data_IF_578811764231
#
_entry.id   IF_578811764231
#
_cell.length_a   1.000
_cell.length_b   1.000
_cell.length_c   1.000
_cell.angle_alpha   90.00
_cell.angle_beta   90.00
_cell.angle_gamma   90.00
#
_symmetry.space_group_name_H-M   'P 1'
#
loop_
_entity.id
_entity.type
_entity.pdbx_description
1 polymer ?
#
# COMPACT_ATOMS: atom_id res chain seq x y z
N UNK A 1 6.71 9.40 11.69
CA UNK A 1 7.30 10.27 11.10
C UNK A 1 6.59 11.71 10.96
N UNK A 2 7.52 13.18 11.67
CA UNK A 2 6.90 14.24 11.10
C UNK A 2 6.43 14.81 9.84
N UNK A 3 4.88 15.23 9.58
CA UNK A 3 4.55 15.47 8.68
C UNK A 3 5.32 16.59 7.77
N UNK A 4 5.86 17.39 6.58
CA UNK A 4 6.73 17.38 5.64
C UNK A 4 8.04 18.15 5.86
N UNK A 5 8.74 16.40 6.35
CA UNK A 5 9.95 16.33 6.55
C UNK A 5 10.30 15.92 5.12
N UNK A 6 11.50 16.50 4.46
CA UNK A 6 11.71 15.90 3.26
C UNK A 6 11.95 14.90 2.95
N UNK A 7 12.67 13.71 3.36
CA UNK A 7 12.55 12.36 3.57
C UNK A 7 11.23 11.67 3.83
N UNK A 8 10.65 11.96 4.50
CA UNK A 8 9.29 11.63 5.11
C UNK A 8 8.54 10.43 4.35
N UNK A 9 8.29 10.97 2.98
CA UNK A 9 7.45 10.27 1.53
C UNK A 9 8.38 9.28 1.62
N UNK A 10 9.89 9.11 1.09
CA UNK A 10 10.61 8.49 0.74
C UNK A 10 11.06 7.44 1.90
N UNK A 11 11.07 7.47 3.04
CA UNK A 11 11.18 6.98 3.99
C UNK A 11 9.92 6.21 4.18
N UNK A 12 8.78 6.50 4.35
CA UNK A 12 7.37 5.98 4.36
C UNK A 12 7.41 4.71 3.43
N UNK A 13 7.50 5.28 1.93
CA UNK A 13 7.11 4.40 0.64
C UNK A 13 8.09 3.61 0.85
N UNK A 14 9.27 3.84 1.33
CA UNK A 14 10.13 2.49 1.25
C UNK A 14 9.64 1.39 2.78
N UNK A 15 9.05 1.45 3.46
CA UNK A 15 8.84 0.83 4.61
C UNK A 15 7.52 -0.16 3.95
N UNK A 16 5.96 1.12 3.55
CA UNK A 16 5.31 0.45 2.67
C UNK A 16 6.08 -0.23 1.33
N UNK A 17 6.60 -0.31 0.94
CA UNK A 17 6.68 -1.46 0.38
C UNK A 17 7.36 -2.88 0.75
N UNK A 18 7.93 -2.61 1.65
CA UNK A 18 8.65 -3.57 2.08
C UNK A 18 7.55 -4.56 2.54
N UNK A 19 6.10 -3.73 3.39
CA UNK A 19 5.31 -5.04 3.71
C UNK A 19 4.01 -4.91 2.95
N UNK A 20 3.87 -4.27 2.26
CA UNK A 20 2.91 -4.45 1.01
C UNK A 20 3.41 -5.01 -0.39
N UNK A 21 4.66 -4.36 -1.09
CA UNK A 21 4.46 -4.88 -2.21
C UNK A 21 4.42 -5.75 -2.58
N UNK A 22 4.50 -6.79 -1.81
CA UNK A 22 4.82 -8.46 -2.05
C UNK A 22 3.30 -8.96 -2.40
N UNK A 23 2.00 -8.08 -2.10
CA UNK A 23 0.70 -8.67 -2.40
C UNK A 23 0.37 -8.44 -3.70
N UNK A 24 -0.18 -9.65 -4.11
CA UNK A 24 -0.61 -9.71 -5.28
C UNK A 24 -2.06 -8.52 -5.43
N UNK A 25 -2.26 -7.85 -6.26
CA UNK A 25 -3.53 -6.77 -6.37
C UNK A 25 -3.04 -5.51 -5.85
N UNK A 26 -2.26 -5.51 -5.14
CA UNK A 26 -2.39 -4.14 -3.61
C UNK A 26 -1.01 -3.21 -4.40
N UNK A 27 -0.91 -2.01 -4.52
CA UNK A 27 0.06 -1.25 -5.58
C UNK A 27 -0.08 -0.19 -4.30
N UNK A 28 1.16 0.71 -4.18
CA UNK A 28 1.61 1.52 -3.09
C UNK A 28 1.72 2.81 -4.01
N UNK A 29 0.99 4.00 -4.03
CA UNK A 29 1.31 5.48 -4.30
C UNK A 29 1.60 6.17 -2.96
N UNK A 30 3.04 6.08 -2.62
CA UNK A 30 3.74 7.13 -1.84
C UNK A 30 2.27 7.21 -0.39
N UNK A 31 1.34 7.64 -0.31
CA UNK A 31 0.65 7.88 1.31
C UNK A 31 -0.55 7.00 0.51
N UNK A 32 -0.79 7.00 -0.51
CA UNK A 32 -2.21 6.33 -0.90
C UNK A 32 -1.64 4.12 -1.16
N UNK A 33 -2.46 3.34 -0.84
CA UNK A 33 -2.68 2.25 -1.03
C UNK A 33 -4.12 1.70 -2.14
N UNK A 34 -3.61 1.59 -3.27
CA UNK A 34 -4.61 0.94 -4.44
C UNK A 34 -4.64 -0.46 -4.16
N UNK A 35 -5.54 -1.14 -4.17
CA UNK A 35 -6.68 -2.41 -3.72
C UNK A 35 -7.05 -2.68 -4.93
N UNK A 36 -6.64 -3.58 -5.81
CA UNK A 36 -7.63 -4.20 -7.30
C UNK A 36 -7.62 -5.92 -7.52
N UNK A 37 -8.84 -5.94 -7.93
CA UNK A 37 -9.11 -7.31 -8.31
C UNK A 37 -9.97 -7.35 -9.33
N UNK A 38 -10.40 -8.62 -10.33
CA UNK A 38 -10.95 -8.70 -11.18
C UNK A 38 -12.54 -8.98 -10.79
N UNK A 39 -12.87 -9.23 -9.39
CA UNK A 39 -14.17 -9.67 -8.82
C UNK A 39 -14.13 -9.18 -7.65
N UNK A 40 -15.28 -8.59 -7.37
CA UNK A 40 -15.78 -8.17 -6.18
C UNK A 40 -15.33 -8.82 -4.57
N UNK A 41 -15.06 -9.91 -5.10
CA UNK A 41 -15.03 -11.31 -4.08
C UNK A 41 -13.15 -11.03 -4.13
N UNK A 42 -12.53 -11.01 -5.02
CA UNK A 42 -11.14 -11.47 -4.72
C UNK A 42 -10.95 -9.65 -4.38
N UNK A 43 -10.81 -9.16 -4.53
CA UNK A 43 -10.84 -7.19 -4.00
C UNK A 43 -11.19 -7.43 -2.74
N UNK A 44 -12.28 -7.67 -2.07
CA UNK A 44 -12.21 -7.80 -1.11
C UNK A 44 -11.52 -8.42 -0.06
N UNK A 45 -11.21 -9.90 -0.37
CA UNK A 45 -10.29 -10.66 0.35
C UNK A 45 -8.97 -10.17 0.37
N UNK A 46 -8.79 -9.06 -0.54
CA UNK A 46 -7.00 -8.41 -0.47
C UNK A 46 -7.17 -6.77 0.02
N UNK A 47 -8.48 -6.57 0.36
CA UNK A 47 -8.27 -5.34 0.90
C UNK A 47 -8.47 -5.63 2.62
N UNK A 48 -9.26 -6.94 2.97
CA UNK A 48 -8.88 -7.47 4.65
C UNK A 48 -7.53 -8.13 4.18
N UNK A 49 -6.40 -8.13 3.32
CA UNK A 49 -4.86 -8.55 4.09
C UNK A 49 -4.24 -7.70 3.90
N UNK A 50 -4.93 -6.32 3.75
CA UNK A 50 -4.18 -5.17 3.61
C UNK A 50 -4.11 -4.33 4.92
N UNK A 51 -5.66 -4.38 5.94
CA UNK A 51 -5.88 -4.15 6.80
C UNK A 51 -5.66 -4.92 7.98
#
# INVERSE_FOLDING_TARGET
MPMGARCSSEVFQREMEKHFGAMDGVEIVVDDILVHGNTIEEHTVRLRAVL
#
